data_IF_514567391550
#
_entry.id   IF_514567391550
#
_cell.length_a   1.000
_cell.length_b   1.000
_cell.length_c   1.000
_cell.angle_alpha   90.00
_cell.angle_beta   90.00
_cell.angle_gamma   90.00
#
_symmetry.space_group_name_H-M   'P 1'
#
loop_
_entity.id
_entity.type
_entity.pdbx_description
1 polymer ?
#
# COMPACT_ATOMS: atom_id res chain seq x y z
N UNK A 1 -0.28 -9.31 4.62
CA UNK A 1 -0.11 -8.47 3.90
C UNK A 1 1.12 -7.79 4.22
N UNK A 2 2.26 -8.23 5.37
CA UNK A 2 3.43 -7.34 5.05
C UNK A 2 4.38 -8.20 3.80
N UNK A 3 4.30 -9.27 3.61
CA UNK A 3 4.58 -10.26 2.58
C UNK A 3 4.60 -9.48 1.46
N UNK A 4 3.52 -8.91 1.02
CA UNK A 4 2.94 -8.04 -0.16
C UNK A 4 3.44 -7.15 -0.74
N UNK A 5 3.33 -6.31 0.59
CA UNK A 5 4.18 -4.80 0.69
C UNK A 5 5.92 -5.44 0.14
N UNK A 6 6.80 -6.37 0.88
CA UNK A 6 7.93 -6.52 0.54
C UNK A 6 7.98 -6.60 -0.59
N UNK A 7 7.27 -7.74 -1.35
CA UNK A 7 7.91 -8.01 -2.60
C UNK A 7 7.43 -6.59 -3.86
N UNK A 8 5.87 -5.75 -3.06
CA UNK A 8 6.32 -5.01 -4.25
C UNK A 8 7.04 -3.71 -4.09
N UNK A 9 7.78 -3.85 -2.59
CA UNK A 9 8.62 -2.56 -2.59
C UNK A 9 10.05 -3.38 -3.44
N UNK A 10 10.25 -4.47 -3.53
CA UNK A 10 11.24 -5.39 -3.97
C UNK A 10 11.54 -5.88 -5.24
N UNK A 11 10.22 -6.28 -5.67
CA UNK A 11 10.39 -6.85 -6.93
C UNK A 11 11.02 -6.37 -8.07
N UNK A 12 12.06 -6.64 -8.92
CA UNK A 12 12.59 -6.28 -10.45
C UNK A 12 12.04 -6.57 -11.62
N UNK A 13 11.13 -7.72 -11.17
CA UNK A 13 9.93 -8.22 -12.28
C UNK A 13 8.61 -8.33 -11.46
N UNK A 14 7.42 -7.90 -12.11
CA UNK A 14 6.14 -8.26 -11.70
C UNK A 14 5.30 -8.40 -13.34
N UNK A 15 4.74 -9.91 -12.88
CA UNK A 15 3.89 -10.04 -13.85
C UNK A 15 2.33 -9.14 -13.68
N UNK A 16 1.38 -9.28 -14.45
CA UNK A 16 0.48 -8.05 -14.53
C UNK A 16 -0.36 -8.73 -13.24
N UNK A 17 -0.67 -10.44 -13.38
CA UNK A 17 -1.53 -10.82 -12.29
C UNK A 17 -1.15 -11.17 -11.11
N UNK A 18 0.59 -11.03 -10.68
CA UNK A 18 0.60 -11.15 -9.47
C UNK A 18 0.76 -9.11 -9.03
N UNK A 19 1.58 -8.20 -9.82
CA UNK A 19 1.05 -6.99 -9.10
C UNK A 19 -0.96 -6.73 -8.74
N UNK A 20 -1.31 -7.32 -9.61
CA UNK A 20 -2.91 -6.72 -9.70
C UNK A 20 -3.44 -7.86 -7.76
N UNK A 21 -2.90 -8.72 -7.60
CA UNK A 21 -3.31 -9.75 -6.47
C UNK A 21 -2.35 -9.24 -5.08
N UNK A 22 -1.61 -8.25 -5.61
CA UNK A 22 -0.55 -7.94 -4.08
C UNK A 22 -1.06 -6.77 -3.88
N UNK A 23 -1.19 -5.80 -4.87
CA UNK A 23 -1.98 -4.33 -4.90
C UNK A 23 -3.20 -4.53 -4.35
N UNK A 24 -4.12 -5.52 -4.75
CA UNK A 24 -5.40 -5.77 -4.21
C UNK A 24 -5.63 -6.36 -2.61
N UNK A 25 -4.84 -7.36 -2.29
CA UNK A 25 -4.58 -6.98 -1.06
C UNK A 25 -4.09 -6.25 0.01
N UNK A 26 -2.95 -5.17 -0.66
CA UNK A 26 -2.45 -4.00 0.14
C UNK A 26 -3.64 -2.54 0.41
N UNK A 27 -4.42 -3.03 -0.68
CA UNK A 27 -5.92 -1.70 -0.73
C UNK A 27 -6.86 -2.28 0.28
N UNK A 28 -6.73 -3.80 0.50
CA UNK A 28 -7.97 -4.14 1.45
C UNK A 28 -7.18 -4.14 2.80
N UNK A 29 -6.25 -4.43 2.73
CA UNK A 29 -5.52 -3.72 4.27
C UNK A 29 -5.24 -2.77 4.74
N UNK A 30 -5.26 -1.62 3.87
CA UNK A 30 -5.80 -0.03 3.52
C UNK A 30 -7.08 -0.03 4.54
N UNK A 31 -8.57 -0.43 3.42
CA UNK A 31 -9.44 -0.46 3.86
C UNK A 31 -10.23 -1.08 5.14
N UNK A 32 -9.29 -1.84 5.67
CA UNK A 32 -9.07 -2.57 6.81
C UNK A 32 -8.61 -1.78 7.78
N UNK A 33 -7.79 -0.70 7.48
CA UNK A 33 -6.69 -0.10 8.98
C UNK A 33 -5.59 -0.75 9.48
N UNK A 34 -5.74 -1.79 8.52
CA UNK A 34 -4.33 -2.65 9.25
C UNK A 34 -2.78 -2.29 8.99
N UNK A 35 -2.96 -1.51 7.29
CA UNK A 35 -1.47 -0.62 7.14
C UNK A 35 -2.08 0.91 7.45
N UNK A 36 -1.42 1.38 8.26
CA UNK A 36 -1.92 2.43 8.85
C UNK A 36 -0.53 3.37 7.15
N UNK A 37 -1.35 4.52 7.49
CA UNK A 37 -0.77 5.68 6.52
C UNK A 37 -0.02 5.30 4.66
N UNK A 38 -1.04 4.50 4.50
CA UNK A 38 -1.48 4.07 2.88
C UNK A 38 -2.35 4.99 2.37
N UNK A 39 -2.14 5.68 1.33
CA UNK A 39 -3.34 6.67 0.60
C UNK A 39 -3.85 5.38 -0.30
N UNK A 40 -5.43 5.44 0.16
CA UNK A 40 -5.70 4.63 -0.74
C UNK A 40 -6.06 5.09 -2.43
N UNK A 41 -6.12 6.20 -2.97
CA UNK A 41 -6.57 6.62 -3.86
C UNK A 41 -5.40 6.66 -4.83
N UNK A 42 -4.00 6.80 -4.16
CA UNK A 42 -2.65 6.50 -4.68
C UNK A 42 -2.29 4.72 -5.26
N UNK A 43 -2.92 4.33 -4.41
CA UNK A 43 -3.10 2.66 -4.57
C UNK A 43 -4.39 2.24 -5.69
N UNK A 44 -5.21 2.86 -5.73
CA UNK A 44 -6.24 2.64 -6.98
C UNK A 44 -5.44 3.37 -8.68
N UNK A 45 -4.72 4.65 -8.66
CA UNK A 45 -4.21 5.32 -9.51
C UNK A 45 -2.89 4.36 -9.69
N UNK A 46 -2.59 3.63 -8.90
CA UNK A 46 -1.22 2.69 -9.12
C UNK A 46 -1.64 1.53 -10.01
N UNK A 47 -2.99 1.32 -9.61
CA UNK A 47 -3.60 -0.23 -10.48
C UNK A 47 -3.51 0.09 -11.56
N UNK A 48 -4.38 1.48 -11.84
CA UNK A 48 -4.18 1.97 -13.54
C UNK A 48 -3.08 2.41 -14.42
N UNK A 49 -2.13 2.31 -13.44
CA UNK A 49 -0.99 2.87 -14.18
C UNK A 49 -0.31 1.79 -14.71
N UNK A 50 -0.06 0.33 -13.89
CA UNK A 50 0.46 -0.65 -13.94
C UNK A 50 -0.63 -1.33 -15.21
N UNK A 51 -1.30 -1.23 -15.53
CA UNK A 51 -1.81 -1.64 -16.76
C UNK A 51 -1.46 -1.95 -18.16
N UNK A 52 -1.39 -2.44 -19.01
CA UNK A 52 -0.28 -2.80 -20.44
C UNK A 52 -0.35 -1.57 -21.38
N UNK A 53 -1.53 -0.99 -21.60
CA UNK A 53 -1.86 0.38 -22.07
C UNK A 53 -1.32 1.47 -21.61
N UNK A 54 -1.39 1.59 -20.23
CA UNK A 54 -0.21 2.91 -19.72
C UNK A 54 0.89 2.59 -19.51
N UNK A 55 1.25 1.24 -19.44
CA UNK A 55 2.64 1.34 -19.60
C UNK A 55 3.08 1.36 -21.06
N UNK A 56 2.81 1.07 -21.71
CA UNK A 56 2.61 1.05 -23.00
C UNK A 56 2.53 2.37 -23.32
N UNK A 57 1.36 3.36 -23.32
CA UNK A 57 1.31 5.02 -23.25
C UNK A 57 2.77 6.00 -22.52
N UNK A 58 2.83 5.60 -21.45
CA UNK A 58 4.39 5.96 -21.02
C UNK A 58 5.67 5.73 -21.43
N UNK A 59 5.61 4.63 -21.84
CA UNK A 59 7.19 4.39 -22.82
C UNK A 59 7.87 5.22 -23.92
N UNK A 60 5.75 5.83 -25.01
CA UNK A 60 6.03 6.29 -25.93
C UNK A 60 6.88 5.53 -26.83
N UNK A 61 6.97 3.76 -26.78
CA UNK A 61 7.56 2.72 -27.98
C UNK A 61 6.86 1.60 -27.26
N UNK A 62 6.85 0.77 -28.36
CA UNK A 62 6.18 -0.91 -28.27
C UNK A 62 7.37 -1.52 -26.87
N UNK A 63 6.44 -1.76 -25.78
CA UNK A 63 7.32 -3.17 -24.74
C UNK A 63 6.83 -3.79 -25.09
N UNK A 64 8.20 -4.94 -25.31
CA UNK A 64 7.68 -6.64 -24.98
C UNK A 64 7.39 -6.95 -23.71
N UNK A 65 6.51 -7.89 -23.50
CA UNK A 65 5.61 -8.45 -22.21
C UNK A 65 6.77 -8.57 -21.35
N UNK A 66 8.11 -8.86 -21.69
CA UNK A 66 9.41 -8.61 -20.14
C UNK A 66 9.53 -7.32 -19.91
N UNK A 67 9.77 -6.62 -20.96
CA UNK A 67 9.97 -4.77 -20.42
C UNK A 67 8.58 -4.48 -19.91
N UNK A 68 7.34 -5.03 -20.12
CA UNK A 68 6.62 -4.52 -19.56
C UNK A 68 6.35 -4.84 -17.98
N UNK A 69 6.80 -6.29 -17.37
CA UNK A 69 6.72 -6.51 -16.54
C UNK A 69 7.76 -5.96 -15.27
N UNK A 70 9.21 -5.88 -16.57
CA UNK A 70 10.06 -4.99 -15.80
C UNK A 70 9.76 -3.46 -15.20
N UNK A 71 9.25 -2.42 -16.24
CA UNK A 71 8.31 -1.24 -16.27
C UNK A 71 7.32 -1.27 -15.01
N UNK A 72 6.31 -2.47 -15.03
CA UNK A 72 5.62 -2.33 -14.02
C UNK A 72 6.53 -2.25 -12.77
N UNK A 73 7.27 -3.29 -12.31
CA UNK A 73 7.63 -3.48 -11.44
C UNK A 73 8.69 -1.78 -11.06
N UNK A 74 9.23 -1.09 -11.73
CA UNK A 74 9.86 0.08 -11.30
C UNK A 74 8.72 0.98 -10.82
N UNK A 75 7.74 1.05 -11.41
CA UNK A 75 6.95 2.21 -11.29
C UNK A 75 6.41 1.77 -9.85
N UNK A 76 6.05 0.62 -9.26
CA UNK A 76 5.04 -0.11 -8.20
C UNK A 76 6.03 0.16 -6.96
N UNK A 77 7.41 0.01 -7.52
CA UNK A 77 8.40 0.77 -6.20
C UNK A 77 8.43 2.17 -5.76
N UNK A 78 8.68 2.80 -6.76
CA UNK A 78 8.85 3.86 -7.03
C UNK A 78 7.74 4.72 -6.10
N UNK A 79 6.46 4.50 -6.38
CA UNK A 79 5.41 4.67 -5.66
C UNK A 79 5.15 4.58 -4.89
N UNK A 80 5.08 3.68 -4.21
CA UNK A 80 5.23 2.62 -3.12
C UNK A 80 6.23 3.31 -1.83
N UNK A 81 7.54 3.61 -2.52
CA UNK A 81 8.53 4.58 -1.32
C UNK A 81 7.52 5.84 -0.66
N UNK A 82 6.92 6.35 -2.12
CA UNK A 82 6.47 7.97 -1.72
C UNK A 82 4.89 7.25 -0.41
N UNK A 83 4.29 6.44 -1.24
CA UNK A 83 2.62 6.15 -0.48
C UNK A 83 2.84 5.71 0.64
N UNK A 84 4.27 4.77 1.54
CA UNK A 84 4.33 3.69 2.38
C UNK A 84 5.38 4.43 3.20
N UNK A 85 5.69 5.59 4.00
CA UNK A 85 6.80 6.08 4.78
C UNK A 85 7.27 5.01 6.15
N UNK A 86 8.35 4.98 6.09
CA UNK A 86 8.68 4.33 7.12
C UNK A 86 8.00 4.55 8.50
N UNK A 87 7.12 4.08 8.91
CA UNK A 87 6.49 4.67 10.06
C UNK A 87 7.14 3.90 10.98
N UNK A 88 8.34 4.00 11.92
CA UNK A 88 8.44 4.11 13.15
C UNK A 88 7.63 4.83 13.56
N UNK A 89 6.19 4.53 14.33
CA UNK A 89 6.40 5.05 15.81
C UNK A 89 5.09 3.35 16.40
N UNK A 90 5.33 3.56 17.40
CA UNK A 90 4.62 2.28 18.19
C UNK A 90 3.26 2.52 18.37
N UNK A 91 2.65 1.23 18.75
CA UNK A 91 1.27 1.36 19.09
C UNK A 91 1.11 2.01 20.65
N UNK A 92 0.94 2.96 20.62
CA UNK A 92 0.20 3.89 21.96
C UNK A 92 -1.35 4.13 21.99
N UNK A 93 -1.99 2.87 22.14
CA UNK A 93 -2.94 3.06 22.37
C UNK A 93 -3.24 4.66 23.15
N UNK A 94 -3.91 5.31 23.37
CA UNK A 94 -4.44 6.73 24.45
C UNK A 94 -4.87 5.86 25.56
N UNK A 95 -4.28 6.14 27.10
CA UNK A 95 -4.55 5.69 27.75
C UNK A 95 -6.44 6.35 28.17
N UNK A 96 -6.88 5.31 28.31
CA UNK A 96 -8.73 5.18 28.96
C UNK A 96 -8.67 6.17 30.11
N UNK A 97 -9.51 7.09 29.81
CA UNK A 97 -9.56 7.97 31.15
C UNK A 97 -10.32 6.78 32.10
N UNK A 98 -10.18 7.24 33.28
CA UNK A 98 -10.41 6.39 34.81
C UNK A 98 -11.87 6.88 34.76
N UNK A 99 -12.63 5.58 35.15
CA UNK A 99 -13.91 5.21 35.35
C UNK A 99 -14.46 6.92 36.55
N UNK A 100 -15.53 7.71 36.48
CA UNK A 100 -15.09 8.42 37.42
C UNK A 100 -16.06 7.55 39.02
N UNK A 101 -14.75 8.42 39.24
CA UNK A 101 -15.06 7.66 41.52
C UNK A 101 -16.23 7.80 41.62
N UNK A 102 -17.11 6.96 41.87
CA UNK A 102 -18.54 7.14 42.62
C UNK A 102 -18.43 7.59 43.70
N UNK A 103 -18.57 9.06 44.36
CA UNK A 103 -18.94 9.66 45.27
C UNK A 103 -19.99 8.74 46.60
N UNK A 104 -19.51 8.02 46.96
CA UNK A 104 -20.22 7.99 48.03
C UNK A 104 -20.22 8.79 49.26
N UNK A 105 -21.71 10.29 48.76
CA UNK A 105 -21.53 10.87 49.98
C UNK A 105 -22.37 10.13 51.07
N UNK A 106 -21.69 9.90 51.97
CA UNK A 106 -22.85 9.39 53.25
C UNK A 106 -21.80 10.42 54.26
N UNK A 107 -23.62 10.78 54.75
CA UNK A 107 -23.86 11.55 55.96
C UNK A 107 -25.14 12.22 56.22
#
# INVERSE_FOLDING_TARGET
>A
MGRAYAILAHAHILTSKEALNLLSMLRLGADMDIIQNCDRSLLDILLLEIQPAHLQLRAGTELTPVERDVRRAEITRSKLQTMCGPAHSPCDSPPEPPPPEAGTEGA
#
